data_IF_609178446297
#
_entry.id   IF_609178446297
#
_cell.length_a   1.000
_cell.length_b   1.000
_cell.length_c   1.000
_cell.angle_alpha   90.00
_cell.angle_beta   90.00
_cell.angle_gamma   90.00
#
_symmetry.space_group_name_H-M   'P 1'
#
loop_
_entity.id
_entity.type
_entity.pdbx_description
1 polymer ?
#
# COMPACT_ATOMS: atom_id res chain seq x y z
N UNK A 1 -23.37 1.83 -19.46
CA UNK A 1 -22.18 1.05 -19.16
C UNK A 1 -22.37 1.85 -17.05
N UNK A 2 -22.68 1.26 -16.14
CA UNK A 2 -22.62 2.16 -15.12
C UNK A 2 -22.03 2.79 -14.54
N UNK A 3 -22.24 4.46 -14.23
CA UNK A 3 -21.17 5.48 -13.89
C UNK A 3 -20.41 4.73 -12.60
N UNK A 4 -20.40 3.89 -11.99
CA UNK A 4 -19.41 3.33 -10.98
C UNK A 4 -18.77 2.20 -11.85
N UNK A 5 -18.80 1.64 -12.60
CA UNK A 5 -17.92 0.55 -13.55
C UNK A 5 -16.82 1.75 -14.39
N UNK A 6 -17.63 3.05 -14.68
CA UNK A 6 -16.21 4.04 -15.57
C UNK A 6 -15.04 4.89 -14.71
N UNK A 7 -15.78 4.89 -12.79
CA UNK A 7 -15.25 5.97 -12.44
C UNK A 7 -14.28 4.75 -11.24
N UNK A 8 -14.42 3.39 -11.53
CA UNK A 8 -13.29 2.74 -10.90
C UNK A 8 -12.13 2.29 -12.34
N UNK A 9 -12.67 1.57 -13.49
CA UNK A 9 -11.47 1.88 -14.79
C UNK A 9 -11.16 3.23 -14.88
N UNK A 10 -11.48 4.43 -14.55
CA UNK A 10 -10.73 5.47 -14.06
C UNK A 10 -9.91 5.50 -13.03
N UNK A 11 -9.99 4.93 -11.74
CA UNK A 11 -9.19 5.00 -10.84
C UNK A 11 -7.73 4.17 -11.30
N UNK A 12 -8.01 3.20 -12.01
CA UNK A 12 -7.28 1.66 -11.77
C UNK A 12 -6.25 2.35 -13.13
N UNK A 13 -6.54 3.01 -14.10
CA UNK A 13 -6.11 4.21 -15.44
C UNK A 13 -5.10 4.83 -14.51
N UNK A 14 -5.56 5.79 -13.98
CA UNK A 14 -4.90 7.24 -12.97
C UNK A 14 -3.63 6.04 -12.34
N UNK A 15 -4.14 5.43 -11.43
CA UNK A 15 -2.92 4.83 -10.60
C UNK A 15 -2.05 4.13 -11.23
N UNK A 16 -2.04 3.76 -12.27
CA UNK A 16 -1.00 2.89 -13.24
C UNK A 16 -0.16 4.28 -13.84
N UNK A 17 -0.75 5.21 -14.43
CA UNK A 17 -0.34 5.77 -14.71
C UNK A 17 0.90 7.17 -13.98
N UNK A 18 0.36 6.81 -12.44
CA UNK A 18 1.18 7.84 -11.74
C UNK A 18 2.16 6.55 -11.13
N UNK A 19 2.29 5.03 -11.23
CA UNK A 19 3.19 4.55 -10.98
C UNK A 19 4.49 4.20 -12.00
N UNK A 20 4.02 4.34 -13.32
CA UNK A 20 4.53 4.48 -14.73
C UNK A 20 5.75 5.60 -14.16
N UNK A 21 4.90 6.94 -14.36
CA UNK A 21 5.67 7.95 -13.99
C UNK A 21 6.86 7.96 -13.17
N UNK A 22 6.29 7.15 -11.47
CA UNK A 22 7.55 7.48 -10.34
C UNK A 22 8.50 6.48 -11.09
N UNK A 23 8.64 5.37 -12.00
CA UNK A 23 9.20 4.34 -12.45
C UNK A 23 10.17 5.32 -13.64
N UNK A 24 9.60 6.23 -14.34
CA UNK A 24 10.13 6.92 -15.07
C UNK A 24 11.01 7.66 -14.53
N UNK A 25 11.19 7.98 -13.13
CA UNK A 25 12.56 8.66 -12.45
C UNK A 25 11.70 10.47 -12.27
N UNK A 26 10.21 10.62 -12.54
CA UNK A 26 9.81 11.86 -12.51
C UNK A 26 9.43 12.26 -10.34
N UNK A 27 9.86 13.66 -10.47
CA UNK A 27 10.48 14.07 -9.45
C UNK A 27 9.86 13.78 -8.04
N UNK A 28 10.05 13.17 -7.01
CA UNK A 28 9.50 12.21 -6.02
C UNK A 28 8.23 13.29 -5.32
N UNK A 29 8.75 14.35 -5.15
CA UNK A 29 7.70 15.60 -4.25
C UNK A 29 6.33 15.58 -5.13
N UNK A 30 6.51 15.88 -6.04
CA UNK A 30 5.34 15.64 -7.34
C UNK A 30 4.27 14.79 -7.16
N UNK A 31 4.89 13.45 -7.81
CA UNK A 31 4.51 12.12 -7.86
C UNK A 31 3.90 11.61 -6.21
N UNK A 32 4.65 12.06 -5.48
CA UNK A 32 4.14 11.85 -3.39
C UNK A 32 2.84 12.40 -3.36
N UNK A 33 2.84 13.99 -4.33
CA UNK A 33 1.14 14.29 -3.71
C UNK A 33 0.56 13.51 -4.36
N UNK A 34 0.30 13.07 -5.68
CA UNK A 34 -0.89 12.43 -6.68
C UNK A 34 -0.93 11.32 -5.96
N UNK A 35 0.04 10.28 -5.75
CA UNK A 35 -0.11 9.33 -5.33
C UNK A 35 -1.01 9.05 -3.78
N UNK A 36 -0.35 10.11 -3.42
CA UNK A 36 -1.41 10.24 -1.83
C UNK A 36 -2.96 10.02 -1.91
N UNK A 37 -3.09 11.40 -3.15
CA UNK A 37 -4.48 11.75 -3.82
C UNK A 37 -5.75 10.59 -3.56
N UNK A 38 -4.69 9.43 -5.18
CA UNK A 38 -5.84 8.40 -5.57
C UNK A 38 -5.47 7.28 -4.79
N UNK A 39 -4.68 6.76 -3.61
CA UNK A 39 -4.54 5.44 -3.26
C UNK A 39 -5.61 5.80 -1.77
N UNK A 40 -6.32 7.42 -1.64
CA UNK A 40 -7.70 7.47 -0.58
C UNK A 40 -8.69 6.88 -1.41
N UNK A 41 -8.99 7.27 -2.64
CA UNK A 41 -9.92 6.81 -3.25
C UNK A 41 -10.32 5.46 -4.01
N UNK A 42 -8.75 4.42 -3.36
CA UNK A 42 -8.39 2.98 -4.08
C UNK A 42 -9.10 2.37 -2.83
N UNK A 43 -9.39 1.15 -3.58
CA UNK A 43 -9.53 0.10 -3.01
C UNK A 43 -8.38 -0.71 -2.75
N UNK A 44 -8.47 -2.22 -1.96
CA UNK A 44 -7.32 -2.99 -2.12
C UNK A 44 -7.32 -4.02 -3.57
N UNK A 45 -8.87 -4.22 -3.92
CA UNK A 45 -9.42 -4.63 -5.24
C UNK A 45 -8.22 -4.07 -6.42
N UNK A 46 -8.74 -3.20 -6.67
CA UNK A 46 -8.38 -2.25 -7.85
C UNK A 46 -6.85 -1.82 -7.22
N UNK A 47 -6.29 -1.54 -6.74
CA UNK A 47 -4.41 -1.83 -6.36
C UNK A 47 -3.84 -3.10 -7.04
N UNK A 48 -4.55 -4.21 -6.40
CA UNK A 48 -4.48 -5.53 -7.05
C UNK A 48 -4.38 -5.55 -8.55
N UNK A 49 -5.74 -5.00 -9.35
CA UNK A 49 -5.78 -4.82 -10.58
C UNK A 49 -4.94 -4.10 -11.53
N UNK A 50 -4.83 -3.16 -10.52
CA UNK A 50 -3.69 -2.38 -11.19
C UNK A 50 -2.24 -3.04 -11.31
N UNK A 51 -1.60 -3.36 -10.20
CA UNK A 51 -0.58 -4.29 -10.57
C UNK A 51 -0.97 -5.06 -11.54
N UNK A 52 -1.89 -6.77 -11.50
CA UNK A 52 -2.03 -7.66 -12.49
C UNK A 52 -1.94 -6.80 -13.65
N UNK A 53 -2.34 -5.59 -14.08
CA UNK A 53 -2.43 -4.68 -16.02
C UNK A 53 -0.85 -4.98 -15.86
N UNK A 54 -0.36 -4.23 -15.11
CA UNK A 54 1.41 -3.84 -15.45
C UNK A 54 2.11 -5.33 -15.61
N UNK A 55 1.49 -6.18 -14.89
CA UNK A 55 2.80 -7.13 -15.50
C UNK A 55 2.25 -7.87 -16.63
N UNK A 56 0.55 -8.03 -16.77
CA UNK A 56 0.09 -7.94 -18.21
C UNK A 56 0.45 -6.87 -19.17
N UNK A 57 1.50 -5.91 -19.19
CA UNK A 57 1.91 -5.12 -20.05
C UNK A 57 3.60 -5.47 -19.70
N UNK A 58 4.03 -6.22 -19.46
CA UNK A 58 5.37 -6.83 -19.25
C UNK A 58 6.34 -6.17 -17.99
N UNK A 59 5.88 -5.86 -17.11
CA UNK A 59 6.10 -4.92 -16.00
C UNK A 59 7.11 -6.36 -15.68
N UNK A 60 8.46 -6.50 -15.03
CA UNK A 60 8.51 -7.85 -14.15
C UNK A 60 8.02 -7.88 -13.16
N UNK A 61 7.37 -8.65 -12.11
CA UNK A 61 6.72 -9.07 -11.12
C UNK A 61 7.68 -8.13 -9.69
N UNK A 62 9.48 -9.04 -9.81
CA UNK A 62 10.13 -8.17 -9.02
C UNK A 62 10.20 -6.12 -9.10
N UNK A 63 9.72 -5.71 -10.09
CA UNK A 63 9.66 -4.63 -10.48
C UNK A 63 8.18 -3.76 -9.93
N UNK A 64 7.31 -4.44 -9.60
CA UNK A 64 6.23 -3.85 -9.55
C UNK A 64 5.90 -4.33 -7.75
N UNK A 65 6.52 -5.24 -7.14
CA UNK A 65 6.98 -5.36 -5.85
C UNK A 65 8.04 -4.28 -5.11
N UNK A 66 8.99 -4.30 -5.66
CA UNK A 66 9.71 -2.93 -5.11
C UNK A 66 9.20 -1.59 -5.66
N UNK A 67 8.38 -1.04 -6.13
CA UNK A 67 7.28 -0.21 -6.24
C UNK A 67 6.42 -0.05 -5.08
N UNK A 68 5.59 -1.06 -4.69
CA UNK A 68 4.95 -1.19 -3.52
C UNK A 68 5.75 -1.14 -2.27
N UNK A 69 6.61 -1.46 -2.24
CA UNK A 69 7.35 -1.20 -0.94
C UNK A 69 7.54 0.52 -0.92
N UNK A 70 8.35 0.88 -2.39
CA UNK A 70 8.34 2.71 -1.87
C UNK A 70 7.35 3.07 -1.62
N UNK A 71 5.85 3.00 -2.08
CA UNK A 71 4.53 3.64 -2.14
C UNK A 71 4.27 3.27 -0.69
N UNK A 72 4.25 2.37 -0.23
CA UNK A 72 4.47 1.92 1.56
C UNK A 72 4.74 2.94 2.05
N UNK A 73 6.07 3.05 2.42
CA UNK A 73 6.62 3.58 3.01
C UNK A 73 6.68 5.39 2.20
N UNK A 74 6.34 5.82 1.39
CA UNK A 74 5.41 7.27 1.25
C UNK A 74 3.59 7.03 2.18
N UNK A 75 3.14 5.98 1.92
CA UNK A 75 1.77 6.09 2.69
C UNK A 75 1.99 6.46 4.39
N UNK A 76 3.06 5.65 4.59
CA UNK A 76 3.03 5.42 6.07
C UNK A 76 3.36 7.02 6.78
N UNK A 77 4.00 7.71 6.08
CA UNK A 77 3.59 9.69 6.20
C UNK A 77 2.39 10.53 6.20
N UNK A 78 1.48 9.59 5.15
CA UNK A 78 0.24 9.77 5.26
C UNK A 78 -1.13 9.54 5.78
N UNK A 79 -1.01 8.03 6.05
CA UNK A 79 -2.09 7.52 7.35
C UNK A 79 -1.98 7.72 8.18
N UNK A 80 -3.04 8.18 8.99
CA UNK A 80 -3.14 8.62 10.35
C UNK A 80 -2.93 7.00 11.19
N UNK A 81 -1.77 7.66 12.13
CA UNK A 81 -1.28 6.52 13.41
C UNK A 81 -2.74 6.34 14.07
N UNK A 82 -2.78 4.66 14.23
CA UNK A 82 -4.18 4.69 15.00
C UNK A 82 -3.63 5.31 16.39
N UNK A 83 -4.62 5.96 17.34
CA UNK A 83 -4.55 6.00 18.40
C UNK A 83 -4.75 4.56 19.43
N UNK A 84 -3.43 4.56 19.96
CA UNK A 84 -2.59 3.70 20.95
C UNK A 84 -4.19 3.73 22.10
N UNK A 85 -4.94 2.69 21.74
CA UNK A 85 -6.15 2.76 22.69
C UNK A 85 -5.68 1.54 24.11
N UNK A 86 -5.49 2.35 25.05
CA UNK A 86 -5.13 1.49 26.48
C UNK A 86 -6.17 0.63 26.41
N UNK A 87 -5.84 -1.19 26.09
CA UNK A 87 -6.66 -2.04 26.16
C UNK A 87 -6.61 -2.76 28.03
N UNK A 88 -7.57 -3.20 28.40
CA UNK A 88 -7.84 -3.59 29.93
C UNK A 88 -7.18 -4.60 29.73
N UNK A 89 -6.40 -4.90 31.13
CA UNK A 89 -5.92 -6.32 31.53
C UNK A 89 -6.65 -7.70 31.04
N UNK A 90 -6.00 -8.52 30.49
CA UNK A 90 -6.62 -9.54 30.19
C UNK A 90 -7.04 -9.94 28.47
N UNK A 91 -7.30 -8.47 27.96
CA UNK A 91 -7.46 -8.54 26.39
C UNK A 91 -6.79 -9.25 25.89
N UNK A 92 -7.28 -10.41 24.67
CA UNK A 92 -6.81 -10.75 23.98
C UNK A 92 -5.12 -10.48 22.92
N UNK A 93 -5.80 -9.32 22.56
CA UNK A 93 -4.42 -8.56 22.04
C UNK A 93 -3.66 -8.21 22.33
N UNK A 94 -3.34 -8.17 23.83
CA UNK A 94 -2.35 -7.80 24.93
C UNK A 94 -1.67 -9.25 24.89
N UNK A 95 -2.13 -10.61 25.37
CA UNK A 95 -1.55 -11.71 25.11
C UNK A 95 -0.55 -11.88 23.65
N UNK A 96 -1.38 -11.62 22.88
CA UNK A 96 -0.98 -12.00 21.36
C UNK A 96 0.60 -10.80 21.46
N UNK A 97 0.14 -9.79 22.04
CA UNK A 97 1.49 -8.65 21.72
C UNK A 97 2.70 -9.46 22.46
N UNK A 98 2.53 -9.89 23.51
CA UNK A 98 3.50 -10.54 24.28
C UNK A 98 4.24 -11.81 23.82
N UNK A 99 3.11 -12.77 23.43
CA UNK A 99 3.42 -13.54 22.51
C UNK A 99 4.36 -13.90 21.48
N UNK A 100 3.92 -12.65 20.70
CA UNK A 100 5.07 -12.35 19.30
C UNK A 100 6.24 -11.58 19.91
N UNK A 101 5.82 -10.70 20.60
CA UNK A 101 7.35 -10.16 21.33
C UNK A 101 8.39 -11.31 21.61
N UNK A 102 7.40 -12.48 22.53
CA UNK A 102 8.52 -14.13 22.82
C UNK A 102 9.09 -14.13 21.80
N UNK A 103 8.31 -14.65 20.53
CA UNK A 103 8.93 -15.39 19.42
C UNK A 103 9.77 -14.50 18.67
N UNK A 104 9.36 -12.86 18.47
CA UNK A 104 10.73 -12.22 17.74
C UNK A 104 12.25 -12.77 18.51
N UNK A 105 12.08 -12.65 19.88
CA UNK A 105 13.23 -12.70 20.38
C UNK A 105 14.03 -14.02 20.28
N UNK A 106 12.91 -14.65 19.97
CA UNK A 106 13.30 -16.09 20.03
C UNK A 106 13.94 -16.21 18.08
N UNK A 107 13.83 -15.94 17.28
CA UNK A 107 13.59 -15.95 16.02
C UNK A 107 14.79 -14.97 15.75
N UNK A 108 14.80 -13.63 16.21
CA UNK A 108 16.05 -12.65 16.01
C UNK A 108 17.45 -13.28 16.89
N UNK A 109 17.19 -14.17 17.43
CA UNK A 109 18.85 -14.80 18.33
C UNK A 109 18.99 -15.68 17.35
N UNK A 110 18.60 -16.01 16.09
CA UNK A 110 19.08 -17.44 15.38
C UNK A 110 19.67 -16.94 13.83
#
# INVERSE_FOLDING_TARGET
MSELIDNRAHRIRTLKHVIKRLHEGAAPKEVKAQLAAIVRETDATEIAEMEQELIADGMPVEEVRAMCDLHAEVLKEVMVQPEERPMPPGHPVETFRVENTAIQKVVGEM
#
